data_IF_698410834434
#
_entry.id   IF_698410834434
#
_cell.length_a   1.000
_cell.length_b   1.000
_cell.length_c   1.000
_cell.angle_alpha   90.00
_cell.angle_beta   90.00
_cell.angle_gamma   90.00
#
_symmetry.space_group_name_H-M   'P 1'
#
loop_
_entity.id
_entity.type
_entity.pdbx_description
1 polymer ?
#
# COMPACT_ATOMS: atom_id res chain seq x y z
N UNK A 1 2.14 63.66 -16.22
CA UNK A 1 2.37 62.29 -16.35
C UNK A 1 3.21 61.68 -17.53
N UNK A 2 4.76 61.31 -17.06
CA UNK A 2 5.24 60.51 -18.45
C UNK A 2 6.41 59.83 -17.16
N UNK A 3 6.19 58.51 -17.32
CA UNK A 3 6.66 57.28 -16.55
C UNK A 3 7.90 57.17 -17.65
N UNK A 4 9.49 56.97 -17.14
CA UNK A 4 10.42 56.83 -17.76
C UNK A 4 10.54 55.13 -17.57
N UNK A 5 10.78 54.56 -18.76
CA UNK A 5 11.20 52.86 -18.38
C UNK A 5 12.97 52.65 -18.27
N UNK A 6 13.38 52.01 -17.75
CA UNK A 6 14.92 51.58 -17.36
C UNK A 6 14.41 49.81 -17.69
N UNK A 7 15.80 49.58 -18.49
CA UNK A 7 15.81 48.29 -18.90
C UNK A 7 15.93 47.24 -17.87
N UNK A 8 15.71 45.76 -18.06
CA UNK A 8 16.19 44.74 -17.42
C UNK A 8 17.36 43.82 -18.10
N UNK A 9 18.22 43.86 -17.34
CA UNK A 9 19.53 43.24 -17.43
C UNK A 9 19.35 41.44 -16.83
N UNK A 10 19.77 40.75 -18.15
CA UNK A 10 20.36 39.52 -17.80
C UNK A 10 21.03 39.19 -17.25
N UNK A 11 20.71 38.10 -16.02
CA UNK A 11 21.63 37.37 -15.39
C UNK A 11 21.75 35.87 -15.54
N UNK A 12 22.89 35.29 -15.85
CA UNK A 12 23.18 34.09 -16.54
C UNK A 12 22.81 32.97 -15.40
N UNK A 13 22.99 31.70 -15.92
CA UNK A 13 22.75 30.79 -15.00
C UNK A 13 23.83 30.21 -14.34
N UNK A 14 23.59 29.92 -12.88
CA UNK A 14 24.75 29.37 -12.10
C UNK A 14 24.92 27.80 -11.77
N UNK A 15 26.02 27.45 -12.42
CA UNK A 15 26.22 25.87 -12.54
C UNK A 15 26.34 24.78 -11.05
N UNK A 16 25.66 23.90 -11.22
CA UNK A 16 25.46 23.37 -10.12
C UNK A 16 26.53 22.13 -10.33
N UNK A 17 27.62 21.44 -9.31
CA UNK A 17 28.82 20.67 -8.75
C UNK A 17 28.12 19.30 -8.76
N UNK A 18 28.93 18.17 -10.01
CA UNK A 18 28.46 17.16 -9.82
C UNK A 18 29.06 16.31 -8.76
N UNK A 19 28.08 15.70 -8.16
CA UNK A 19 28.68 14.30 -6.98
C UNK A 19 28.99 13.36 -7.65
N UNK A 20 30.18 12.40 -7.31
CA UNK A 20 31.01 11.57 -7.98
C UNK A 20 30.71 10.49 -6.78
N UNK A 21 29.96 9.55 -7.63
CA UNK A 21 29.79 8.38 -6.70
C UNK A 21 31.57 7.63 -7.02
N UNK A 22 31.93 7.10 -5.23
CA UNK A 22 33.24 6.21 -5.22
C UNK A 22 32.63 4.86 -5.70
N UNK A 23 32.62 3.69 -6.69
CA UNK A 23 32.52 2.43 -6.03
C UNK A 23 33.76 2.11 -5.37
N UNK A 24 32.96 1.26 -3.95
CA UNK A 24 34.20 0.28 -3.81
C UNK A 24 33.54 -0.72 -3.92
N UNK A 25 34.90 -1.71 -4.45
CA UNK A 25 34.52 -3.30 -4.70
C UNK A 25 34.88 -4.24 -2.95
N UNK A 26 33.68 -4.82 -2.84
CA UNK A 26 33.97 -5.87 -1.64
C UNK A 26 33.95 -7.42 -2.47
N UNK A 27 35.48 -7.76 -2.44
CA UNK A 27 35.59 -9.29 -2.97
C UNK A 27 35.58 -10.09 -1.37
N UNK A 28 34.07 -10.96 -1.97
CA UNK A 28 34.13 -11.77 -1.33
C UNK A 28 33.69 -13.31 -1.79
N UNK A 29 34.37 -14.00 -1.67
CA UNK A 29 35.00 -15.42 -1.90
C UNK A 29 34.63 -16.55 -1.00
N UNK A 30 33.27 -17.02 -1.60
CA UNK A 30 33.19 -18.34 -0.71
C UNK A 30 32.98 -19.67 -1.53
N UNK A 31 34.18 -20.31 -0.50
CA UNK A 31 34.60 -22.00 -1.06
C UNK A 31 33.63 -22.70 -0.52
N UNK A 32 33.20 -23.54 -0.99
CA UNK A 32 32.20 -24.36 -0.45
C UNK A 32 33.45 -25.97 -0.60
N UNK A 33 33.22 -26.56 0.42
CA UNK A 33 33.95 -27.65 0.65
C UNK A 33 33.21 -28.71 -0.13
N UNK A 34 34.12 -29.81 -1.01
CA UNK A 34 33.39 -30.93 -1.45
C UNK A 34 32.77 -31.94 -0.51
N UNK A 35 31.17 -32.44 -0.98
CA UNK A 35 30.33 -33.50 -0.45
C UNK A 35 30.79 -34.21 -1.41
N UNK A 36 31.17 -36.03 -0.99
CA UNK A 36 31.06 -36.84 -2.18
C UNK A 36 29.53 -37.35 -2.02
N UNK A 37 29.61 -37.53 -3.60
CA UNK A 37 28.20 -38.17 -3.64
C UNK A 37 28.60 -39.69 -4.29
N UNK A 38 27.94 -40.38 -3.94
CA UNK A 38 27.93 -41.99 -4.09
C UNK A 38 26.88 -42.03 -5.22
N UNK A 39 27.75 -43.13 -6.10
CA UNK A 39 26.57 -43.18 -7.58
C UNK A 39 25.37 -44.21 -6.97
N UNK A 40 24.21 -44.06 -7.62
CA UNK A 40 23.38 -44.75 -7.46
C UNK A 40 23.45 -46.01 -8.43
N UNK A 41 23.11 -47.34 -8.22
CA UNK A 41 23.23 -48.13 -8.79
C UNK A 41 22.25 -48.49 -9.90
N UNK A 42 23.26 -48.99 -11.23
CA UNK A 42 22.47 -49.66 -12.53
C UNK A 42 21.54 -50.53 -12.25
N UNK A 43 19.93 -50.08 -12.67
CA UNK A 43 19.09 -51.54 -12.85
C UNK A 43 18.61 -51.71 -14.41
N UNK A 44 18.74 -52.73 -14.81
CA UNK A 44 18.69 -53.14 -15.92
C UNK A 44 17.28 -52.87 -17.31
N UNK A 45 17.71 -53.27 -18.49
CA UNK A 45 16.77 -52.97 -19.33
C UNK A 45 15.73 -53.97 -19.48
N UNK A 46 14.61 -53.15 -19.93
CA UNK A 46 13.41 -54.52 -20.73
C UNK A 46 12.83 -53.25 -21.96
N UNK A 47 12.73 -54.22 -22.40
CA UNK A 47 12.39 -53.52 -23.93
C UNK A 47 11.13 -52.98 -24.18
N UNK A 48 10.44 -52.22 -24.66
CA UNK A 48 9.03 -51.35 -25.45
C UNK A 48 9.24 -52.02 -26.54
N UNK A 49 7.91 -52.44 -27.35
CA UNK A 49 7.12 -52.83 -28.41
C UNK A 49 7.01 -51.40 -29.17
N UNK A 50 7.44 -51.15 -30.59
CA UNK A 50 7.04 -50.42 -31.41
C UNK A 50 5.23 -50.66 -31.51
N UNK A 51 4.65 -49.82 -31.65
CA UNK A 51 3.85 -50.01 -32.56
C UNK A 51 3.97 -48.61 -34.31
N UNK A 52 3.82 -49.24 -35.29
CA UNK A 52 3.60 -48.94 -36.55
C UNK A 52 1.72 -47.91 -36.65
N UNK A 53 2.01 -46.65 -37.15
CA UNK A 53 1.17 -46.38 -38.27
C UNK A 53 0.10 -45.28 -38.50
N UNK A 54 0.36 -44.22 -39.47
CA UNK A 54 -0.40 -42.94 -40.24
C UNK A 54 -1.64 -43.01 -39.87
N UNK A 55 -1.96 -41.42 -39.63
CA UNK A 55 -3.23 -40.96 -40.40
C UNK A 55 -4.42 -40.51 -39.89
N UNK A 56 -4.89 -39.90 -39.29
CA UNK A 56 -6.24 -38.98 -40.02
C UNK A 56 -6.25 -37.50 -38.74
N UNK A 57 -6.56 -36.90 -39.08
CA UNK A 57 -6.99 -35.25 -38.53
C UNK A 57 -7.97 -35.15 -37.22
N UNK A 58 -7.36 -34.81 -36.76
CA UNK A 58 -8.23 -33.95 -35.48
C UNK A 58 -7.02 -32.94 -34.86
N UNK A 59 -8.28 -31.71 -34.76
CA UNK A 59 -8.23 -30.48 -34.49
C UNK A 59 -7.08 -30.30 -33.12
N UNK A 60 -5.71 -29.72 -33.09
CA UNK A 60 -5.24 -30.28 -31.50
C UNK A 60 -5.85 -28.70 -31.18
N UNK A 61 -6.45 -28.53 -29.79
CA UNK A 61 -6.62 -27.78 -28.90
C UNK A 61 -5.19 -27.80 -28.36
N UNK A 62 -4.35 -26.99 -29.02
CA UNK A 62 -3.31 -26.46 -28.39
C UNK A 62 -3.70 -25.72 -26.93
N UNK A 63 -3.98 -26.76 -25.99
CA UNK A 63 -3.72 -25.92 -24.16
C UNK A 63 -2.45 -24.77 -24.40
N UNK A 64 -2.29 -23.71 -24.17
CA UNK A 64 -1.58 -23.06 -23.80
C UNK A 64 -0.40 -23.44 -22.81
N UNK A 65 0.76 -23.76 -23.30
CA UNK A 65 1.20 -24.62 -22.50
C UNK A 65 2.31 -23.55 -21.75
N UNK A 66 1.49 -22.72 -20.95
CA UNK A 66 1.82 -22.22 -19.57
C UNK A 66 2.38 -22.75 -18.47
N UNK A 67 3.40 -22.94 -18.54
CA UNK A 67 4.34 -23.87 -17.01
C UNK A 67 4.00 -22.98 -16.32
N UNK A 68 2.80 -23.78 -15.75
CA UNK A 68 2.89 -23.27 -13.91
C UNK A 68 3.99 -24.08 -13.34
N UNK A 69 5.30 -23.50 -12.87
CA UNK A 69 6.31 -24.05 -11.69
C UNK A 69 6.29 -22.56 -11.23
N UNK A 70 5.37 -21.77 -10.39
CA UNK A 70 5.47 -20.98 -9.11
C UNK A 70 4.95 -22.09 -8.02
N UNK A 71 5.67 -22.21 -7.11
CA UNK A 71 5.75 -22.83 -6.38
C UNK A 71 4.39 -23.20 -5.23
N UNK A 72 3.27 -23.44 -6.21
CA UNK A 72 2.10 -24.10 -5.14
C UNK A 72 2.38 -24.87 -4.31
N UNK A 73 2.70 -24.88 -2.90
CA UNK A 73 2.24 -25.57 -1.88
C UNK A 73 1.00 -25.23 -1.72
N UNK A 74 0.12 -26.15 -1.92
CA UNK A 74 -1.22 -26.64 -1.55
C UNK A 74 -1.00 -26.55 -0.09
N UNK A 75 -1.71 -25.53 0.40
CA UNK A 75 -1.69 -25.16 1.60
C UNK A 75 -3.69 -25.30 2.09
N UNK A 76 -4.24 -26.65 1.09
CA UNK A 76 -5.36 -26.94 2.22
C UNK A 76 -4.80 -28.49 2.86
N UNK A 77 -5.76 -28.37 4.13
CA UNK A 77 -5.58 -29.44 5.25
C UNK A 77 -3.71 -29.90 6.00
N UNK A 78 -3.68 -28.73 6.91
CA UNK A 78 -3.66 -29.83 8.45
C UNK A 78 -4.01 -28.38 9.30
N UNK A 79 -4.93 -28.85 9.73
CA UNK A 79 -5.20 -28.30 11.25
C UNK A 79 -5.03 -29.76 12.24
N UNK A 80 -4.08 -29.41 13.30
CA UNK A 80 -3.53 -30.12 13.90
C UNK A 80 -2.78 -29.32 15.00
N UNK A 81 -3.32 -29.64 16.46
CA UNK A 81 -3.48 -28.68 17.93
C UNK A 81 -2.00 -28.62 18.18
N UNK A 82 -1.60 -27.45 19.10
CA UNK A 82 -0.75 -27.64 19.99
C UNK A 82 0.85 -27.86 19.88
N UNK A 83 1.60 -27.24 20.04
CA UNK A 83 2.40 -26.85 19.83
C UNK A 83 3.37 -25.34 20.68
N UNK A 84 3.93 -25.25 22.08
CA UNK A 84 3.67 -23.90 22.75
C UNK A 84 4.87 -23.05 22.06
N UNK A 85 4.77 -22.09 21.83
CA UNK A 85 5.67 -20.53 21.49
C UNK A 85 6.23 -20.72 22.44
N UNK A 86 7.75 -20.44 22.52
CA UNK A 86 8.49 -19.92 24.06
C UNK A 86 8.33 -18.59 24.09
N UNK A 87 8.00 -18.06 25.07
CA UNK A 87 8.27 -16.18 24.99
C UNK A 87 8.88 -15.41 24.53
N UNK A 88 8.86 -14.58 24.08
CA UNK A 88 9.64 -13.62 23.50
C UNK A 88 10.51 -13.07 24.75
N UNK A 89 12.73 -12.93 25.25
CA UNK A 89 12.73 -12.33 26.33
C UNK A 89 12.42 -10.88 26.61
N UNK A 90 12.66 -10.35 27.94
CA UNK A 90 12.26 -9.49 28.09
C UNK A 90 13.20 -8.42 27.51
N UNK A 91 12.41 -6.76 26.99
CA UNK A 91 12.96 -6.30 26.10
C UNK A 91 13.05 -5.17 27.37
N UNK A 92 14.21 -4.99 28.17
CA UNK A 92 14.91 -3.86 29.23
C UNK A 92 14.67 -2.61 28.11
N UNK A 93 13.91 -1.92 29.81
CA UNK A 93 13.86 -0.29 29.29
C UNK A 93 14.98 0.07 29.39
N UNK A 94 14.57 1.38 28.59
CA UNK A 94 15.45 2.15 28.61
C UNK A 94 15.24 3.27 29.58
N UNK A 95 16.79 3.72 30.40
CA UNK A 95 16.88 4.72 31.46
C UNK A 95 16.70 6.19 31.65
N UNK A 96 15.84 6.59 31.90
CA UNK A 96 15.48 8.04 32.32
C UNK A 96 17.28 8.80 32.67
N UNK A 97 17.51 9.49 31.50
CA UNK A 97 18.52 10.67 31.76
C UNK A 97 17.26 11.81 32.48
N UNK A 98 18.07 12.65 33.37
CA UNK A 98 17.82 13.78 33.94
C UNK A 98 19.57 14.31 34.34
N UNK A 99 19.09 15.34 34.18
CA UNK A 99 20.30 16.82 34.23
C UNK A 99 20.56 17.49 33.66
N UNK A 100 20.10 18.84 33.64
CA UNK A 100 20.11 20.18 33.29
C UNK A 100 19.64 21.11 34.08
N UNK A 101 20.42 22.03 34.71
CA UNK A 101 20.27 23.12 35.83
C UNK A 101 19.98 24.76 35.01
N UNK A 102 19.78 25.40 35.67
CA UNK A 102 19.59 26.79 34.87
C UNK A 102 20.33 27.41 35.17
N UNK A 103 20.59 29.02 34.25
CA UNK A 103 21.18 29.83 34.28
C UNK A 103 20.71 30.84 34.94
N UNK A 104 21.05 31.21 35.72
CA UNK A 104 20.46 33.08 36.54
C UNK A 104 21.18 33.81 35.85
N UNK A 105 20.85 35.21 36.12
CA UNK A 105 21.62 36.51 36.15
C UNK A 105 20.38 37.65 35.46
N UNK A 106 20.31 39.10 35.38
CA UNK A 106 20.34 39.89 36.66
C UNK A 106 19.42 40.65 36.82
N UNK A 107 18.66 41.47 37.73
CA UNK A 107 17.69 42.38 37.73
C UNK A 107 17.52 44.13 37.29
N UNK A 108 16.58 44.02 36.65
CA UNK A 108 16.39 45.42 35.98
C UNK A 108 15.27 46.33 37.11
N UNK A 109 15.60 47.46 37.72
CA UNK A 109 15.16 48.16 38.35
C UNK A 109 14.43 49.44 37.28
N UNK A 110 13.05 49.71 37.36
CA UNK A 110 12.66 50.99 36.58
C UNK A 110 11.12 51.77 36.67
N UNK A 111 10.88 52.18 37.94
CA UNK A 111 10.06 53.62 37.37
C UNK A 111 8.74 52.99 37.70
N UNK A 112 8.14 53.21 38.85
CA UNK A 112 6.67 53.69 39.25
C UNK A 112 5.75 54.94 38.34
N UNK A 113 4.99 54.70 37.45
CA UNK A 113 3.84 55.63 37.38
C UNK A 113 2.44 56.20 38.43
N UNK A 114 2.48 57.51 38.69
CA UNK A 114 1.57 57.92 39.60
C UNK A 114 0.20 57.58 39.54
N UNK A 115 -0.13 57.32 41.04
CA UNK A 115 -1.53 57.28 41.31
C UNK A 115 -2.23 58.27 40.92
N UNK A 116 -3.35 58.23 39.73
CA UNK A 116 -4.64 58.98 39.92
C UNK A 116 -5.53 58.82 41.33
N UNK A 117 -5.57 60.07 42.23
CA UNK A 117 -6.60 60.24 43.30
C UNK A 117 -8.01 60.20 42.62
N UNK A 118 -8.45 58.89 43.29
CA UNK A 118 -10.13 59.41 43.02
C UNK A 118 -10.98 59.70 43.78
N UNK A 119 -12.23 61.08 43.21
CA UNK A 119 -13.41 61.94 43.80
C UNK A 119 -14.24 61.02 44.98
N UNK A 120 -13.89 62.20 46.04
CA UNK A 120 -14.97 61.50 47.21
C UNK A 120 -16.45 61.02 46.77
N UNK A 121 -17.19 59.81 47.83
CA UNK A 121 -18.28 59.14 47.68
C UNK A 121 -19.04 59.77 47.48
N UNK A 122 -20.05 59.29 46.62
CA UNK A 122 -21.29 59.77 46.57
C UNK A 122 -21.89 58.60 46.68
N UNK A 123 -22.74 58.36 48.10
CA UNK A 123 -23.98 57.68 48.59
C UNK A 123 -25.31 57.27 48.00
N UNK A 124 -24.70 56.42 46.89
CA UNK A 124 -26.05 55.43 46.13
C UNK A 124 -26.49 54.95 46.86
N UNK A 125 -27.83 54.55 46.91
CA UNK A 125 -28.85 53.16 47.33
C UNK A 125 -28.36 52.07 47.20
N UNK A 126 -28.39 51.52 47.70
CA UNK A 126 -27.96 49.58 47.53
C UNK A 126 -28.44 49.10 46.36
N UNK A 127 -27.40 48.80 45.26
CA UNK A 127 -27.99 48.36 44.10
C UNK A 127 -28.57 47.00 44.47
N UNK A 128 -29.33 46.74 44.09
CA UNK A 128 -30.60 45.25 43.73
C UNK A 128 -29.92 44.40 43.40
N UNK A 129 -30.01 43.19 44.05
CA UNK A 129 -29.09 42.22 43.98
C UNK A 129 -28.78 41.63 42.34
N UNK A 130 -27.48 41.86 42.12
CA UNK A 130 -27.78 41.15 40.38
C UNK A 130 -28.42 39.72 40.19
N UNK A 131 -28.65 39.47 39.71
CA UNK A 131 -29.30 38.17 39.17
C UNK A 131 -27.69 37.50 38.78
N UNK A 132 -27.89 36.60 39.60
CA UNK A 132 -26.28 35.78 39.54
C UNK A 132 -26.04 35.35 37.97
N UNK A 133 -24.84 35.45 37.26
CA UNK A 133 -24.94 34.89 35.82
C UNK A 133 -25.41 33.47 35.82
N UNK A 134 -26.05 33.49 34.54
CA UNK A 134 -26.61 31.98 34.34
C UNK A 134 -25.59 30.89 34.49
N UNK A 135 -26.06 29.75 34.95
CA UNK A 135 -24.20 28.63 35.19
C UNK A 135 -24.23 28.06 33.78
N UNK A 136 -23.07 27.90 33.34
CA UNK A 136 -22.58 27.89 32.05
C UNK A 136 -23.50 26.09 32.14
N UNK A 137 -24.43 25.88 30.71
CA UNK A 137 -24.75 24.41 30.45
C UNK A 137 -23.69 23.20 30.31
N UNK A 138 -23.53 22.18 31.35
CA UNK A 138 -22.85 21.53 31.04
C UNK A 138 -22.53 20.68 29.67
N UNK A 139 -21.43 20.02 29.13
CA UNK A 139 -21.74 19.56 28.02
C UNK A 139 -22.44 18.71 27.76
N UNK A 140 -23.59 18.50 26.74
CA UNK A 140 -24.57 17.10 26.53
C UNK A 140 -24.20 16.33 25.63
N UNK A 141 -23.64 16.66 24.69
CA UNK A 141 -23.15 15.55 23.74
C UNK A 141 -21.94 16.27 22.61
N UNK A 142 -21.89 15.06 21.99
CA UNK A 142 -19.97 15.07 21.58
C UNK A 142 -20.71 14.27 19.89
N UNK A 143 -20.31 14.86 18.56
CA UNK A 143 -20.98 13.68 17.71
C UNK A 143 -19.33 13.90 16.60
N UNK A 144 -18.68 13.12 16.23
CA UNK A 144 -17.36 12.52 15.62
C UNK A 144 -18.07 12.83 13.75
N UNK A 145 -16.96 13.19 13.22
CA UNK A 145 -16.61 12.32 12.27
C UNK A 145 -16.52 11.69 11.68
N UNK A 146 -16.87 10.93 10.62
CA UNK A 146 -16.61 9.13 9.70
C UNK A 146 -15.38 9.26 10.34
N UNK A 147 -15.11 8.28 10.94
CA UNK A 147 -13.71 7.52 11.27
C UNK A 147 -13.61 6.73 10.34
N UNK A 148 -12.89 6.77 9.06
CA UNK A 148 -12.25 6.15 7.82
C UNK A 148 -11.36 6.88 7.29
N UNK A 149 -10.69 6.11 6.49
CA UNK A 149 -9.25 6.55 6.36
C UNK A 149 -9.63 7.11 4.18
N UNK A 150 -9.18 8.19 3.79
CA UNK A 150 -9.90 8.85 2.37
C UNK A 150 -9.36 7.42 1.76
N UNK A 151 -8.09 6.59 1.92
CA UNK A 151 -7.45 5.84 1.15
C UNK A 151 -8.74 3.82 1.17
N UNK A 152 -9.59 4.49 1.71
CA UNK A 152 -10.35 2.99 2.19
C UNK A 152 -11.11 2.83 0.94
N UNK A 153 -10.86 2.05 0.14
CA UNK A 153 -11.44 1.38 -1.02
C UNK A 153 -13.34 0.65 -0.89
N UNK A 154 -13.74 0.54 -1.46
CA UNK A 154 -15.51 0.65 -1.26
C UNK A 154 -15.72 -1.19 -1.27
N UNK A 155 -16.26 -1.88 -0.13
CA UNK A 155 -16.04 -3.39 0.01
C UNK A 155 -14.78 -3.50 0.98
N UNK A 156 -14.14 -2.42 1.77
CA UNK A 156 -13.59 -2.66 3.00
C UNK A 156 -14.30 -1.65 4.11
N UNK A 157 -14.27 -2.45 5.25
CA UNK A 157 -15.48 -1.46 6.70
C UNK A 157 -14.14 -0.21 6.89
N UNK A 158 -15.06 0.69 7.74
CA UNK A 158 -14.76 2.04 7.83
C UNK A 158 -13.19 1.34 8.99
N UNK A 159 -11.97 1.80 8.04
CA UNK A 159 -11.06 1.48 8.93
C UNK A 159 -9.70 2.94 8.91
N UNK A 160 -8.69 2.79 9.48
CA UNK A 160 -7.53 3.63 9.66
C UNK A 160 -6.39 2.90 9.24
N UNK A 161 -5.00 3.52 8.33
CA UNK A 161 -3.51 2.99 8.30
C UNK A 161 -3.04 2.82 9.81
N UNK A 162 -2.12 1.97 9.94
CA UNK A 162 -1.29 1.91 11.29
C UNK A 162 -0.07 3.37 10.80
N UNK A 163 0.36 4.45 11.84
CA UNK A 163 1.58 5.05 11.77
C UNK A 163 1.14 5.88 11.11
N UNK A 164 -0.35 6.43 10.60
CA UNK A 164 -0.67 7.89 9.65
C UNK A 164 -1.80 8.52 10.38
N UNK A 165 -1.57 9.42 10.74
CA UNK A 165 -2.38 10.42 11.38
C UNK A 165 -3.90 10.50 10.77
N UNK A 166 -4.90 10.63 11.46
CA UNK A 166 -6.00 11.04 10.42
C UNK A 166 -7.00 12.10 11.94
N UNK A 167 -7.24 13.29 11.03
CA UNK A 167 -8.24 14.05 11.32
C UNK A 167 -9.43 13.59 11.34
N UNK A 168 -9.50 13.60 12.59
CA UNK A 168 -11.52 12.96 12.77
C UNK A 168 -12.10 14.57 13.73
N UNK A 169 -12.56 14.95 12.94
CA UNK A 169 -13.46 16.52 14.29
C UNK A 169 -14.46 15.59 14.62
N UNK A 170 -14.56 16.71 15.91
CA UNK A 170 -16.13 16.06 17.21
C UNK A 170 -16.01 17.61 17.55
N UNK A 171 -17.61 17.74 17.52
CA UNK A 171 -18.37 19.18 17.75
C UNK A 171 -18.80 18.65 19.03
N UNK A 172 -19.06 19.58 20.09
CA UNK A 172 -18.68 19.42 20.91
C UNK A 172 -20.25 20.67 21.89
N UNK A 173 -21.67 20.38 22.01
CA UNK A 173 -22.09 20.51 22.02
C UNK A 173 -22.02 21.36 23.95
N UNK A 174 -22.21 22.15 24.32
CA UNK A 174 -22.15 22.40 25.31
C UNK A 174 -21.23 23.48 26.14
N UNK A 175 -21.00 23.53 27.25
CA UNK A 175 -19.85 24.11 28.01
C UNK A 175 -18.96 22.69 28.60
N UNK A 176 -17.61 22.96 28.79
CA UNK A 176 -17.12 22.38 29.75
C UNK A 176 -15.99 21.36 29.06
N UNK A 177 -15.27 20.41 29.69
CA UNK A 177 -14.14 19.74 29.11
C UNK A 177 -14.56 18.28 29.45
N UNK A 178 -14.66 17.61 27.76
CA UNK A 178 -14.76 16.04 27.44
C UNK A 178 -13.59 15.36 27.36
N UNK A 179 -13.40 14.37 27.71
CA UNK A 179 -12.52 13.19 27.54
C UNK A 179 -12.39 12.85 26.45
N UNK A 180 -12.01 12.64 25.11
CA UNK A 180 -11.96 10.90 24.19
C UNK A 180 -11.14 9.70 24.20
N UNK A 181 -11.87 8.80 24.16
CA UNK A 181 -10.84 7.63 24.53
C UNK A 181 -10.91 6.90 23.47
N UNK A 182 -9.74 5.77 23.20
CA UNK A 182 -10.43 4.63 21.67
C UNK A 182 -10.99 3.61 23.06
N UNK A 183 -12.47 3.35 22.42
CA UNK A 183 -12.78 1.87 23.46
C UNK A 183 -12.45 0.77 22.66
N UNK A 184 -12.56 0.16 22.89
CA UNK A 184 -12.17 -1.48 22.49
C UNK A 184 -10.78 -2.00 22.18
N UNK A 185 -10.21 -1.00 22.50
CA UNK A 185 -8.50 -1.17 22.17
C UNK A 185 -7.91 -2.23 22.78
N UNK A 186 -6.90 -3.08 22.33
CA UNK A 186 -6.60 -4.39 22.98
C UNK A 186 -5.40 -4.47 21.87
N UNK A 187 -4.40 -5.85 22.25
CA UNK A 187 -3.99 -6.25 21.19
C UNK A 187 -4.09 -7.10 20.33
N UNK A 188 -5.76 -7.50 20.37
CA UNK A 188 -6.41 -8.50 19.70
C UNK A 188 -7.11 -7.23 18.58
N UNK A 189 -7.65 -6.18 18.91
CA UNK A 189 -8.75 -5.41 18.20
C UNK A 189 -7.59 -4.55 17.34
N UNK A 190 -6.79 -4.33 17.69
CA UNK A 190 -5.80 -2.67 17.71
C UNK A 190 -5.70 -2.09 18.44
N UNK A 191 -4.48 -1.45 18.51
CA UNK A 191 -4.69 -0.03 19.26
C UNK A 191 -4.45 1.37 18.64
N UNK A 192 -4.90 2.61 19.30
CA UNK A 192 -4.50 3.40 18.71
C UNK A 192 -4.23 4.86 19.50
N UNK A 193 -3.61 6.00 19.23
CA UNK A 193 -3.39 7.29 20.03
C UNK A 193 -4.09 8.33 19.57
N UNK A 194 -4.38 9.38 20.39
CA UNK A 194 -5.12 10.55 20.13
C UNK A 194 -4.13 12.04 20.52
N UNK A 195 -3.88 12.56 19.67
CA UNK A 195 -2.59 13.54 19.54
C UNK A 195 -1.43 12.85 20.36
N UNK A 196 -1.34 11.36 19.97
CA UNK A 196 -0.14 11.02 20.89
C UNK A 196 -0.61 10.36 21.96
N UNK A 197 -1.42 10.54 22.64
CA UNK A 197 -1.90 9.83 23.54
C UNK A 197 -2.78 9.17 23.67
N UNK A 198 -2.93 8.55 25.15
CA UNK A 198 -4.22 7.26 25.27
C UNK A 198 -5.44 7.80 25.10
N UNK A 199 -5.56 9.08 25.42
CA UNK A 199 -6.69 10.37 25.58
C UNK A 199 -6.43 11.21 24.96
N UNK A 200 -7.48 12.25 24.33
CA UNK A 200 -7.22 13.50 24.44
C UNK A 200 -8.75 14.40 25.23
N UNK A 201 -8.12 15.54 25.72
CA UNK A 201 -8.90 16.09 26.04
C UNK A 201 -9.49 17.87 25.00
N UNK A 202 -11.13 17.98 24.85
CA UNK A 202 -11.18 19.05 24.24
C UNK A 202 -12.43 19.84 25.05
N UNK A 203 -12.26 21.11 24.85
CA UNK A 203 -13.17 21.95 26.18
C UNK A 203 -13.99 22.63 24.88
N UNK A 204 -13.96 22.37 23.70
CA UNK A 204 -15.12 22.86 22.69
C UNK A 204 -14.62 22.52 21.68
N UNK A 205 -15.69 22.36 20.38
CA UNK A 205 -15.60 21.67 19.27
C UNK A 205 -14.20 21.77 18.29
N UNK A 206 -13.41 20.27 18.03
CA UNK A 206 -12.37 20.34 17.70
C UNK A 206 -11.46 19.49 16.49
N UNK A 207 -10.62 19.51 16.17
CA UNK A 207 -10.00 18.11 15.56
C UNK A 207 -8.83 17.39 16.55
N UNK A 208 -9.49 16.08 16.85
CA UNK A 208 -8.28 15.50 16.87
C UNK A 208 -7.72 14.20 16.19
N UNK A 209 -6.22 14.57 16.18
CA UNK A 209 -5.09 13.16 15.45
C UNK A 209 -5.27 11.81 16.07
N UNK A 210 -5.89 11.02 15.29
CA UNK A 210 -5.70 9.67 15.19
C UNK A 210 -5.13 8.88 14.67
N UNK A 211 -4.10 7.77 15.76
CA UNK A 211 -3.51 7.40 14.59
C UNK A 211 -3.17 5.73 14.89
N UNK A 212 -3.42 5.05 14.08
CA UNK A 212 -3.29 3.32 14.65
C UNK A 212 -2.17 2.85 15.35
N UNK A 213 -1.68 2.14 16.18
CA UNK A 213 -0.22 1.83 16.54
C UNK A 213 -0.27 -0.12 16.00
N UNK A 214 -1.22 -0.72 16.63
CA UNK A 214 -0.85 -2.05 16.56
C UNK A 214 -2.41 -2.31 15.83
N UNK A 215 -1.78 -2.59 14.74
CA UNK A 215 -2.47 -3.19 13.42
C UNK A 215 -4.26 -4.50 14.49
N UNK A 216 -5.12 -4.50 14.13
CA UNK A 216 -6.11 -5.49 14.56
C UNK A 216 -5.61 -7.02 13.72
N UNK A 217 -5.76 -8.08 14.55
CA UNK A 217 -5.46 -9.13 14.18
C UNK A 217 -6.63 -9.80 13.40
N UNK A 218 -7.04 -10.89 13.01
CA UNK A 218 -7.86 -11.64 12.04
C UNK A 218 -9.11 -11.74 12.79
N UNK A 219 -10.01 -11.79 11.82
CA UNK A 219 -11.23 -12.14 12.53
C UNK A 219 -11.95 -10.87 13.84
N UNK A 220 -11.19 -9.75 14.39
CA UNK A 220 -11.40 -8.58 15.14
C UNK A 220 -11.77 -7.16 14.71
N UNK A 221 -12.09 -7.24 13.13
CA UNK A 221 -12.72 -6.36 12.49
C UNK A 221 -13.81 -5.09 13.34
N UNK A 222 -13.93 -4.21 13.18
CA UNK A 222 -15.07 -3.50 13.36
C UNK A 222 -15.15 -3.18 15.22
N UNK A 223 -14.06 -3.68 16.00
CA UNK A 223 -14.60 -3.65 17.58
C UNK A 223 -14.24 -2.10 17.73
N UNK A 224 -12.95 -1.15 17.05
CA UNK A 224 -12.67 0.15 18.37
C UNK A 224 -13.79 1.34 17.50
N UNK A 225 -13.73 1.84 18.74
CA UNK A 225 -14.22 2.84 18.84
C UNK A 225 -14.16 4.46 19.12
N UNK A 226 -13.86 5.69 18.99
CA UNK A 226 -13.84 6.87 20.02
C UNK A 226 -15.40 7.35 20.83
N UNK A 227 -14.65 7.14 21.93
CA UNK A 227 -15.78 7.56 22.81
C UNK A 227 -15.64 8.84 23.58
N UNK A 228 -16.66 9.91 23.32
CA UNK A 228 -16.28 10.96 24.97
C UNK A 228 -17.11 10.91 25.89
N UNK A 229 -16.07 11.04 26.89
CA UNK A 229 -16.99 10.87 28.99
C UNK A 229 -16.88 12.37 29.24
N UNK A 230 -17.97 12.44 30.32
CA UNK A 230 -17.55 14.12 30.87
C UNK A 230 -18.18 12.76 32.16
N UNK A 231 -17.57 13.26 33.36
CA UNK A 231 -17.60 12.55 34.82
C UNK A 231 -18.02 11.42 34.65
N UNK A 232 -17.24 10.42 33.69
CA UNK A 232 -17.06 8.62 33.24
C UNK A 232 -18.52 8.85 32.70
N UNK A 233 -19.39 9.26 32.25
CA UNK A 233 -20.55 9.12 31.66
C UNK A 233 -20.08 9.75 29.80
N UNK A 234 -20.46 8.17 28.78
CA UNK A 234 -20.48 8.41 28.20
C UNK A 234 -21.39 9.59 27.01
N UNK A 235 -21.29 10.79 26.63
CA UNK A 235 -22.01 11.66 25.48
C UNK A 235 -21.48 11.49 24.50
N UNK A 236 -20.96 10.70 23.55
CA UNK A 236 -20.46 10.57 22.34
C UNK A 236 -20.00 9.38 21.58
N UNK A 237 -19.91 8.61 20.94
CA UNK A 237 -19.70 7.44 20.23
C UNK A 237 -19.23 7.86 18.88
N UNK A 238 -18.40 7.37 17.80
CA UNK A 238 -17.75 7.46 16.64
C UNK A 238 -18.33 6.23 15.75
N UNK A 239 -18.94 6.00 14.38
CA UNK A 239 -18.65 4.83 14.03
C UNK A 239 -17.58 3.85 14.37
N UNK A 240 -17.89 2.42 14.39
CA UNK A 240 -16.77 1.33 14.75
C UNK A 240 -16.11 1.36 13.18
N UNK A 241 -14.47 0.93 13.61
CA UNK A 241 -13.62 0.94 13.10
C UNK A 241 -12.69 -0.22 12.84
N UNK A 242 -11.81 -0.23 12.45
CA UNK A 242 -10.49 -1.44 12.19
C UNK A 242 -8.87 -0.58 12.24
N UNK A 243 -7.95 -0.86 12.67
CA UNK A 243 -6.43 -0.91 12.66
C UNK A 243 -6.08 -1.49 11.13
N UNK A 244 -6.11 -1.67 9.85
CA UNK A 244 -5.15 -2.24 9.38
C UNK A 244 -4.70 -1.47 7.70
N UNK A 245 -3.11 -1.65 7.46
CA UNK A 245 -2.78 -1.55 6.09
C UNK A 245 -3.83 -1.90 5.09
N UNK A 246 -3.43 -1.74 3.76
CA UNK A 246 -3.83 -2.35 2.61
C UNK A 246 -2.85 -1.88 1.36
N UNK A 247 -2.72 -2.61 0.17
CA UNK A 247 -2.51 -2.04 -0.82
C UNK A 247 -3.13 -0.47 -1.76
N UNK A 248 -2.12 0.22 -2.01
CA UNK A 248 -2.69 1.13 -2.73
C UNK A 248 -2.48 1.26 -4.41
N UNK A 249 -0.84 1.00 -4.15
CA UNK A 249 -0.56 0.98 -5.75
C UNK A 249 0.70 -0.22 -6.14
N UNK A 250 0.55 -0.90 -7.16
CA UNK A 250 1.39 -1.64 -7.83
C UNK A 250 2.09 -0.83 -9.05
N UNK A 251 3.48 -1.15 -8.32
CA UNK A 251 4.56 -0.93 -9.38
C UNK A 251 5.54 -1.74 -10.10
N UNK A 252 5.38 -1.48 -11.49
CA UNK A 252 6.48 -2.79 -12.69
C UNK A 252 7.65 -1.60 -12.61
N UNK A 253 8.30 -2.22 -12.64
CA UNK A 253 9.98 -2.56 -13.49
C UNK A 253 10.32 -3.34 -14.39
N UNK A 254 11.58 -3.13 -15.25
CA UNK A 254 11.57 -3.99 -16.17
C UNK A 254 12.71 -5.22 -15.66
N UNK A 255 11.91 -6.44 -15.74
CA UNK A 255 12.82 -7.43 -15.34
C UNK A 255 13.56 -8.05 -16.24
N UNK A 256 14.23 -9.37 -16.84
CA UNK A 256 14.72 -9.93 -17.07
C UNK A 256 14.24 -9.93 -19.17
N UNK A 257 14.95 -10.05 -20.19
CA UNK A 257 14.11 -10.93 -21.51
C UNK A 257 13.68 -11.96 -21.52
N UNK A 258 12.78 -12.71 -21.98
CA UNK A 258 12.11 -14.13 -22.18
C UNK A 258 13.00 -14.40 -23.42
N UNK A 259 13.80 -15.28 -24.01
CA UNK A 259 14.40 -15.93 -24.74
C UNK A 259 14.34 -17.07 -24.92
N UNK A 260 14.71 -18.08 -25.91
CA UNK A 260 14.21 -19.74 -26.44
C UNK A 260 13.26 -19.99 -26.53
N UNK A 261 12.01 -20.24 -26.16
CA UNK A 261 11.08 -21.28 -26.98
C UNK A 261 10.11 -20.16 -26.88
N UNK A 262 10.58 -19.15 -26.27
CA UNK A 262 9.43 -18.16 -26.03
C UNK A 262 10.12 -16.68 -26.15
N UNK A 263 9.23 -15.45 -26.78
CA UNK A 263 9.98 -14.06 -26.90
C UNK A 263 9.33 -13.24 -25.88
N UNK A 264 9.54 -12.24 -25.06
CA UNK A 264 8.69 -11.43 -24.49
C UNK A 264 9.82 -10.81 -23.49
N UNK A 265 8.81 -10.01 -22.12
CA UNK A 265 9.49 -9.68 -20.87
C UNK A 265 9.19 -10.29 -19.41
N UNK A 266 10.20 -10.77 -18.58
CA UNK A 266 10.15 -10.40 -17.27
C UNK A 266 9.37 -9.06 -16.59
N UNK A 267 8.17 -8.66 -16.32
CA UNK A 267 8.32 -7.42 -15.41
C UNK A 267 8.03 -7.94 -13.66
N UNK A 268 9.25 -7.17 -13.08
CA UNK A 268 8.98 -6.81 -11.73
C UNK A 268 7.86 -6.06 -11.17
N UNK A 269 7.07 -7.05 -10.45
CA UNK A 269 5.96 -6.04 -9.74
C UNK A 269 6.54 -5.93 -8.20
N UNK A 270 6.12 -4.53 -7.68
CA UNK A 270 5.94 -4.13 -6.36
C UNK A 270 4.67 -3.53 -5.97
N UNK A 271 4.72 -3.77 -4.10
CA UNK A 271 3.12 -3.28 -4.05
C UNK A 271 3.58 -2.01 -2.87
N UNK A 272 2.74 -0.84 -2.73
CA UNK A 272 2.56 -0.15 -2.00
C UNK A 272 1.99 -0.05 -0.71
N UNK A 273 2.01 0.14 0.55
CA UNK A 273 1.06 0.00 1.59
C UNK A 273 0.49 1.40 1.83
N UNK A 274 -0.61 1.53 2.54
CA UNK A 274 -0.78 2.89 2.23
C UNK A 274 -0.22 3.44 4.36
N UNK A 275 0.11 2.59 4.78
CA UNK A 275 0.89 2.80 6.07
C UNK A 275 2.50 3.45 6.11
N UNK A 276 2.81 2.74 4.39
CA UNK A 276 4.02 3.49 3.83
C UNK A 276 4.98 2.15 4.07
N UNK A 277 4.53 1.17 4.51
CA UNK A 277 5.51 -0.01 4.98
C UNK A 277 4.65 -1.50 4.44
N UNK A 278 5.52 -1.79 3.30
CA UNK A 278 5.20 -3.18 2.89
C UNK A 278 4.71 -4.22 3.75
N UNK A 279 5.45 -4.63 4.98
CA UNK A 279 5.51 -5.40 5.80
C UNK A 279 4.12 -5.25 6.75
N UNK A 280 3.09 -4.07 6.82
CA UNK A 280 2.34 -4.55 7.11
C UNK A 280 1.40 -4.89 6.57
N UNK A 281 1.29 -5.41 5.01
CA UNK A 281 0.66 -5.98 4.79
C UNK A 281 0.82 -7.26 4.89
N UNK A 282 0.83 -7.71 5.72
CA UNK A 282 1.47 -9.72 6.00
C UNK A 282 -0.22 -10.38 6.19
N UNK A 283 -1.02 -9.52 6.38
CA UNK A 283 -2.49 -9.92 6.48
C UNK A 283 -3.16 -9.58 4.69
N UNK A 284 -2.72 -9.57 4.14
CA UNK A 284 -2.87 -9.16 2.69
C UNK A 284 -2.64 -10.26 1.56
N UNK A 285 -3.66 -10.71 1.01
CA UNK A 285 -3.00 -11.55 -0.52
C UNK A 285 -3.52 -10.97 -1.03
N UNK A 286 -2.87 -10.77 -2.91
CA UNK A 286 -3.23 -10.00 -4.06
C UNK A 286 -2.96 -11.36 -5.05
N UNK A 287 -3.84 -11.18 -6.08
CA UNK A 287 -4.42 -11.85 -7.47
C UNK A 287 -4.27 -10.68 -8.41
N UNK A 288 -3.84 -10.89 -9.98
CA UNK A 288 -4.09 -10.25 -10.66
C UNK A 288 -5.68 -10.63 -11.44
N UNK A 289 -5.90 -9.76 -12.67
CA UNK A 289 -7.32 -9.96 -13.04
C UNK A 289 -6.71 -9.35 -14.26
N UNK A 290 -6.50 -10.82 -15.19
CA UNK A 290 -6.83 -10.21 -17.02
C UNK A 290 -7.63 -10.40 -18.07
N UNK A 291 -7.30 -9.63 -18.82
CA UNK A 291 -8.66 -9.48 -19.87
C UNK A 291 -8.24 -9.20 -21.27
N UNK A 292 -7.98 -10.16 -22.09
CA UNK A 292 -7.73 -10.07 -23.34
C UNK A 292 -8.92 -9.13 -24.33
N UNK A 293 -8.38 -8.52 -25.17
CA UNK A 293 -9.16 -7.42 -25.95
C UNK A 293 -9.40 -7.58 -27.40
N UNK A 294 -8.76 -8.94 -27.59
CA UNK A 294 -9.15 -9.61 -29.10
C UNK A 294 -7.48 -9.03 -29.79
N UNK A 295 -7.08 -10.28 -30.45
CA UNK A 295 -5.78 -10.61 -31.33
C UNK A 295 -5.89 -10.10 -32.35
N UNK A 296 -4.97 -9.79 -33.34
CA UNK A 296 -5.31 -10.19 -35.16
C UNK A 296 -3.89 -11.01 -35.17
N UNK A 297 -3.99 -11.23 -36.48
CA UNK A 297 -2.73 -12.01 -37.34
C UNK A 297 -2.31 -13.11 -36.68
N UNK A 298 -1.29 -13.58 -36.07
CA UNK A 298 -0.84 -14.86 -35.15
C UNK A 298 -0.86 -14.91 -33.91
N UNK A 299 -2.03 -13.17 -33.33
CA UNK A 299 -2.65 -13.55 -32.19
C UNK A 299 -4.14 -13.56 -32.38
N UNK A 300 -4.66 -14.12 -33.66
CA UNK A 300 -5.79 -13.99 -33.70
C UNK A 300 -6.66 -15.15 -33.07
N UNK A 301 -7.91 -15.09 -31.86
CA UNK A 301 -8.49 -15.98 -31.91
C UNK A 301 -8.14 -16.77 -30.29
N UNK A 302 -6.83 -15.37 -29.62
CA UNK A 302 -6.56 -15.48 -28.40
C UNK A 302 -7.87 -15.13 -27.18
N UNK A 303 -8.39 -15.29 -26.36
CA UNK A 303 -9.36 -14.54 -25.30
C UNK A 303 -9.29 -15.00 -24.13
N UNK A 304 -8.13 -15.71 -23.43
CA UNK A 304 -8.17 -15.85 -22.16
C UNK A 304 -6.47 -15.63 -21.85
N UNK A 305 -6.30 -16.08 -20.89
CA UNK A 305 -4.76 -15.89 -20.31
C UNK A 305 -4.58 -16.65 -18.93
N UNK A 306 -3.62 -16.86 -18.36
CA UNK A 306 -3.53 -17.32 -16.72
C UNK A 306 -3.48 -15.83 -16.19
N UNK A 307 -4.24 -15.79 -14.32
CA UNK A 307 -3.92 -14.99 -13.28
C UNK A 307 -3.09 -15.75 -12.58
N UNK A 308 -2.60 -14.58 -11.66
CA UNK A 308 -1.70 -15.07 -10.12
C UNK A 308 -3.09 -15.90 -9.12
N UNK A 309 -2.86 -16.75 -8.60
CA UNK A 309 -3.62 -16.83 -7.51
C UNK A 309 -3.51 -15.57 -6.65
N UNK A 310 -4.24 -16.26 -5.21
CA UNK A 310 -3.68 -15.29 -4.20
C UNK A 310 -2.66 -15.45 -3.38
N UNK A 311 -2.10 -14.55 -3.68
CA UNK A 311 0.02 -14.59 -2.85
C UNK A 311 0.18 -13.50 -2.26
N UNK A 312 0.55 -13.58 -1.47
CA UNK A 312 1.47 -12.89 0.14
C UNK A 312 1.93 -11.15 -0.42
N UNK A 313 0.62 -10.28 -0.18
CA UNK A 313 1.39 -8.69 -0.31
C UNK A 313 2.73 -8.30 0.29
N UNK A 314 3.18 -8.85 1.46
CA UNK A 314 3.79 -8.03 2.48
C UNK A 314 5.09 -8.40 2.15
N UNK A 315 5.20 -8.42 0.79
CA UNK A 315 7.20 -8.57 0.10
C UNK A 315 7.12 -7.46 -0.77
N UNK A 316 8.24 -7.44 -1.03
CA UNK A 316 8.98 -5.97 -2.24
C UNK A 316 10.27 -7.11 -2.33
N UNK A 317 10.45 -7.29 -4.04
CA UNK A 317 9.07 -7.18 -4.95
C UNK A 317 8.34 -8.48 -4.69
N UNK A 318 6.57 -8.06 -5.60
CA UNK A 318 5.86 -9.12 -4.92
C UNK A 318 5.99 -9.99 -5.16
N UNK A 319 6.34 -9.97 -6.78
CA UNK A 319 6.71 -11.00 -7.97
C UNK A 319 7.37 -10.67 -8.87
N UNK A 320 7.33 -11.56 -10.38
CA UNK A 320 7.72 -11.39 -11.20
C UNK A 320 6.56 -11.98 -12.47
N UNK A 321 6.32 -10.87 -12.59
CA UNK A 321 5.24 -11.21 -13.55
C UNK A 321 5.66 -11.46 -15.19
N UNK A 322 5.45 -12.89 -15.98
CA UNK A 322 5.65 -13.57 -16.98
C UNK A 322 5.00 -12.97 -18.45
N UNK A 323 5.35 -12.53 -19.08
CA UNK A 323 4.78 -11.77 -20.59
C UNK A 323 5.56 -12.29 -21.54
N UNK A 324 5.51 -13.91 -21.76
CA UNK A 324 6.47 -14.39 -22.82
C UNK A 324 4.63 -14.77 -23.97
N UNK A 325 5.95 -14.72 -25.50
CA UNK A 325 4.87 -15.61 -26.55
C UNK A 325 5.84 -16.86 -27.12
N UNK A 326 4.96 -18.01 -27.28
CA UNK A 326 5.41 -18.80 -27.48
C UNK A 326 6.43 -18.91 -28.92
N UNK A 327 7.42 -19.10 -29.57
CA UNK A 327 7.96 -18.89 -31.24
C UNK A 327 6.97 -19.95 -31.87
N UNK A 328 6.25 -21.04 -31.47
CA UNK A 328 5.80 -21.64 -32.64
C UNK A 328 4.45 -20.60 -33.17
N UNK A 329 4.05 -19.46 -32.27
CA UNK A 329 2.55 -18.98 -32.25
C UNK A 329 2.97 -18.05 -33.33
N UNK A 330 4.30 -17.53 -33.12
CA UNK A 330 5.08 -16.11 -33.97
C UNK A 330 4.90 -16.69 -35.55
N UNK A 331 3.82 -16.39 -36.60
CA UNK A 331 3.97 -17.57 -37.85
C UNK A 331 3.26 -16.15 -38.51
N UNK A 332 3.36 -15.58 -38.12
CA UNK A 332 2.91 -13.72 -39.04
C UNK A 332 2.79 -12.38 -38.30
N UNK A 333 2.14 -11.34 -39.39
CA UNK A 333 2.45 -10.41 -38.00
C UNK A 333 0.82 -9.99 -37.41
N UNK A 334 1.43 -9.40 -36.52
CA UNK A 334 -0.46 -9.36 -35.74
C UNK A 334 -0.13 -8.60 -34.34
N UNK A 335 -1.41 -8.03 -33.80
CA UNK A 335 -1.24 -7.70 -32.12
C UNK A 335 -1.83 -7.78 -31.52
N UNK A 336 -1.70 -7.98 -29.88
CA UNK A 336 -2.82 -8.26 -28.85
C UNK A 336 -2.40 -7.01 -27.76
N UNK A 337 -3.74 -6.68 -27.45
CA UNK A 337 -3.48 -5.74 -25.87
C UNK A 337 -4.48 -6.84 -25.23
N UNK A 338 -3.63 -6.36 -23.55
CA UNK A 338 -4.34 -7.02 -22.60
C UNK A 338 -4.25 -5.99 -21.28
N UNK A 339 -5.58 -6.64 -20.83
CA UNK A 339 -6.06 -5.12 -19.72
C UNK A 339 -5.63 -6.01 -18.40
N UNK A 340 -4.56 -5.42 -17.25
CA UNK A 340 -4.57 -6.06 -16.20
C UNK A 340 -5.43 -5.53 -15.18
N UNK A 341 -5.50 -6.16 -14.26
CA UNK A 341 -5.26 -4.85 -12.30
C UNK A 341 -5.51 -6.07 -11.78
N UNK A 342 -4.88 -5.51 -10.27
CA UNK A 342 -4.97 -6.48 -9.19
C UNK A 342 -5.92 -6.41 -8.05
N UNK A 343 -6.69 -7.25 -7.49
CA UNK A 343 -7.67 -7.15 -6.82
C UNK A 343 -7.04 -7.61 -5.20
N UNK A 344 -7.19 -7.11 -4.48
CA UNK A 344 -6.87 -8.38 -2.80
C UNK A 344 -7.63 -8.64 -2.00
N UNK A 345 -7.86 -9.40 -0.98
CA UNK A 345 -7.89 -10.01 0.07
C UNK A 345 -7.37 -9.47 1.00
N UNK A 346 -7.92 -9.29 2.41
CA UNK A 346 -7.52 -8.53 4.10
C UNK A 346 -7.90 -9.61 4.77
N UNK A 347 -7.63 -10.44 5.97
CA UNK A 347 -8.00 -11.01 6.47
C UNK A 347 -8.42 -10.22 7.68
N UNK A 348 -7.55 -9.19 8.05
CA UNK A 348 -7.99 -8.10 9.18
C UNK A 348 -9.41 -7.44 9.07
N UNK A 349 -9.48 -7.04 7.82
CA UNK A 349 -10.43 -6.49 7.81
C UNK A 349 -12.03 -7.29 6.83
N UNK A 350 -11.39 -8.55 6.61
CA UNK A 350 -12.55 -9.00 6.22
C UNK A 350 -12.85 -9.16 4.49
N UNK A 351 -12.04 -7.93 3.56
CA UNK A 351 -12.37 -7.73 2.44
C UNK A 351 -11.66 -8.41 1.87
N UNK A 352 -12.60 -8.78 0.51
CA UNK A 352 -12.56 -9.62 -0.01
C UNK A 352 -12.54 -9.39 -1.93
N UNK A 353 -11.65 -9.49 -2.88
CA UNK A 353 -11.78 -9.11 -4.14
C UNK A 353 -11.57 -7.68 -4.18
N UNK A 354 -11.19 -7.02 -3.39
CA UNK A 354 -11.60 -5.75 -3.50
C UNK A 354 -10.06 -4.91 -4.81
N UNK A 355 -10.31 -4.53 -5.25
CA UNK A 355 -9.47 -3.65 -6.48
C UNK A 355 -8.50 -2.98 -5.40
N UNK A 356 -7.08 -2.73 -5.95
CA UNK A 356 -6.32 -2.36 -5.44
C UNK A 356 -5.78 -1.12 -6.70
N UNK A 357 -6.04 0.74 -5.78
CA UNK A 357 -6.80 1.96 -6.68
C UNK A 357 -5.98 1.89 -7.66
N UNK A 358 -4.43 1.57 -7.45
CA UNK A 358 -3.58 2.37 -8.74
C UNK A 358 -2.86 0.59 -9.41
N UNK A 359 -3.60 0.13 -9.75
CA UNK A 359 -2.91 -1.37 -10.58
C UNK A 359 -3.46 -1.29 -11.84
N UNK A 360 -4.11 -0.41 -12.69
CA UNK A 360 -4.28 -0.83 -13.96
C UNK A 360 -2.59 -0.83 -15.23
N UNK A 361 -2.90 -1.93 -15.76
CA UNK A 361 -1.77 -1.71 -16.95
C UNK A 361 -2.66 -2.40 -18.23
N UNK A 362 -2.09 -2.07 -19.15
CA UNK A 362 -2.14 -2.80 -20.48
C UNK A 362 -0.26 -3.22 -20.89
N UNK A 363 -0.82 -4.58 -21.21
CA UNK A 363 0.11 -4.87 -21.55
C UNK A 363 -0.17 -5.02 -23.41
N UNK A 364 0.89 -4.47 -24.50
CA UNK A 364 0.78 -4.90 -25.51
C UNK A 364 1.80 -5.72 -26.42
N UNK A 365 1.25 -6.84 -27.10
CA UNK A 365 2.44 -7.48 -27.97
C UNK A 365 2.13 -7.44 -29.04
N UNK A 366 2.78 -6.97 -29.97
CA UNK A 366 3.04 -7.09 -31.99
C UNK A 366 4.03 -7.55 -32.12
N UNK A 367 3.50 -8.15 -33.11
CA UNK A 367 4.35 -8.92 -34.10
C UNK A 367 4.63 -7.97 -35.50
N UNK A 368 5.66 -7.68 -35.76
CA UNK A 368 5.95 -7.30 -37.19
C UNK A 368 6.83 -8.07 -38.13
N UNK A 369 6.26 -8.10 -39.26
CA UNK A 369 7.03 -8.68 -40.45
C UNK A 369 7.93 -7.69 -41.48
N UNK A 370 8.99 -8.09 -41.58
CA UNK A 370 9.87 -7.09 -42.45
C UNK A 370 10.83 -8.11 -43.09
N UNK A 371 10.65 -7.66 -44.74
CA UNK A 371 10.78 -8.25 -45.72
C UNK A 371 12.43 -8.17 -45.40
N UNK A 372 12.98 -9.42 -45.67
CA UNK A 372 14.73 -9.31 -45.41
C UNK A 372 15.43 -10.06 -46.71
N UNK A 373 15.33 -9.55 -47.81
CA UNK A 373 16.16 -10.10 -49.22
C UNK A 373 15.26 -10.78 -49.41
N UNK A 374 14.86 -12.26 -49.91
CA UNK A 374 14.47 -13.11 -50.33
C UNK A 374 13.28 -13.77 -49.27
N UNK A 375 13.45 -13.44 -48.26
CA UNK A 375 12.59 -14.20 -47.08
C UNK A 375 11.63 -13.13 -46.23
N UNK A 376 11.08 -13.64 -45.18
CA UNK A 376 10.03 -12.40 -44.47
C UNK A 376 10.85 -13.23 -42.57
N UNK A 377 11.60 -11.59 -42.18
CA UNK A 377 11.84 -11.99 -40.92
C UNK A 377 10.78 -11.29 -39.64
N UNK A 378 10.53 -12.13 -39.06
CA UNK A 378 9.85 -11.64 -37.91
C UNK A 378 10.42 -11.06 -36.78
N UNK A 379 9.72 -9.75 -36.19
CA UNK A 379 10.06 -9.60 -35.33
C UNK A 379 9.28 -9.29 -33.58
N UNK A 380 9.16 -9.62 -32.43
CA UNK A 380 7.64 -9.23 -31.88
C UNK A 380 8.74 -8.02 -30.64
N UNK A 381 7.41 -7.02 -30.24
CA UNK A 381 7.87 -6.17 -28.87
C UNK A 381 6.99 -6.66 -28.21
N UNK A 382 7.62 -6.94 -26.57
CA UNK A 382 6.16 -7.01 -25.82
C UNK A 382 6.48 -5.71 -25.01
N UNK A 383 5.40 -5.21 -24.20
CA UNK A 383 5.42 -4.17 -23.31
C UNK A 383 4.16 -4.38 -22.14
N UNK A 384 4.78 -3.44 -20.93
CA UNK A 384 3.63 -3.10 -20.02
C UNK A 384 3.26 -2.05 -19.47
N UNK A 385 2.74 -1.47 -19.54
CA UNK A 385 2.62 0.10 -19.21
C UNK A 385 0.99 0.53 -18.01
N UNK A 386 1.98 1.17 -17.35
CA UNK A 386 0.73 1.84 -16.45
C UNK A 386 -0.52 2.80 -17.42
N UNK A 387 -1.96 1.93 -16.58
CA UNK A 387 -3.00 2.85 -17.65
C UNK A 387 -4.23 2.49 -17.05
N UNK A 388 -5.01 3.52 -16.58
CA UNK A 388 -6.71 3.51 -16.13
C UNK A 388 -7.19 2.36 -16.92
N UNK A 389 -8.27 0.73 -16.50
CA UNK A 389 -8.17 -0.08 -17.08
C UNK A 389 -9.64 -0.80 -16.47
N UNK A 390 -10.07 -1.15 -17.26
CA UNK A 390 -11.42 -2.08 -16.32
C UNK A 390 -11.56 -3.73 -16.86
N UNK A 391 -11.38 -4.79 -15.71
CA UNK A 391 -11.39 -5.80 -16.43
C UNK A 391 -12.63 -6.71 -15.64
N UNK A 392 -13.33 -7.13 -15.80
CA UNK A 392 -14.83 -7.83 -15.88
C UNK A 392 -15.53 -7.38 -14.68
N UNK A 393 -15.64 -5.98 -15.13
CA UNK A 393 -16.19 -4.41 -14.89
C UNK A 393 -15.93 -4.08 -13.29
N UNK A 394 -14.67 -4.39 -12.98
CA UNK A 394 -14.29 -4.17 -12.36
C UNK A 394 -13.32 -2.76 -12.62
N UNK A 395 -12.85 -1.48 -11.89
CA UNK A 395 -11.85 -0.71 -12.83
C UNK A 395 -10.57 0.06 -11.76
N UNK A 396 -9.35 -0.11 -11.98
CA UNK A 396 -8.50 0.67 -11.59
C UNK A 396 -7.56 1.94 -12.06
N UNK A 397 -7.06 2.74 -11.42
CA UNK A 397 -6.57 3.62 -11.82
C UNK A 397 -5.43 3.27 -12.32
N UNK A 398 -4.48 3.84 -13.15
CA UNK A 398 -3.32 2.94 -14.11
C UNK A 398 -2.10 3.11 -12.52
N UNK A 399 -1.52 1.41 -12.82
CA UNK A 399 -0.60 1.70 -11.78
C UNK A 399 0.64 1.93 -12.06
N UNK A 400 1.72 2.22 -11.56
CA UNK A 400 3.12 2.99 -11.86
C UNK A 400 3.87 2.36 -12.54
N UNK A 401 4.66 2.89 -13.63
CA UNK A 401 6.05 2.31 -13.95
C UNK A 401 5.57 1.40 -15.54
N UNK A 402 6.83 0.64 -15.93
CA UNK A 402 6.87 0.17 -17.52
C UNK A 402 7.89 -0.67 -17.28
N UNK A 403 7.59 -1.84 -18.42
CA UNK A 403 8.44 -2.94 -18.85
C UNK A 403 8.62 -2.62 -20.52
N UNK A 404 9.47 -3.04 -21.00
CA UNK A 404 9.23 -3.26 -22.51
C UNK A 404 10.62 -4.01 -23.18
N UNK A 405 10.17 -4.87 -23.77
CA UNK A 405 11.37 -6.11 -24.18
C UNK A 405 12.56 -5.53 -25.47
N UNK A 406 12.29 -4.13 -26.35
CA UNK A 406 12.62 -4.00 -27.67
C UNK A 406 12.19 -4.92 -28.43
N UNK A 407 12.70 -4.70 -29.97
CA UNK A 407 12.43 -5.88 -30.67
C UNK A 407 13.07 -7.08 -30.91
N UNK A 408 12.40 -8.24 -30.33
CA UNK A 408 13.34 -9.62 -30.50
C UNK A 408 12.89 -10.58 -31.86
N UNK A 409 13.71 -10.69 -32.31
CA UNK A 409 13.74 -11.38 -33.68
C UNK A 409 13.33 -12.84 -32.91
N UNK A 410 12.40 -13.74 -33.80
CA UNK A 410 11.50 -14.78 -33.44
C UNK A 410 12.75 -15.92 -34.29
#
# INVERSE_FOLDING_TARGET
MRQQLSPIGNQAPSQLPSHREHAAAADSSWRFADIPVSPPATRADTPRPQPDSFAAARASVCSDGIDLKGNGQDLTDQVSPDAGVPAPPDAGAPAARDAGTPAQVPPDAGVAPAVPQTPPAGSGAPAAPGTAPPTPAAVTSVTFGTVNSPTTPAGVIARIPPRIDQSIAATVTGTGSVVISVDGASATNGTATLNGAATATLAATGVVALRGTTQTAVGSAGNLKLVAKVGGTTVGTSNAFTICAIPTTVTISPGSLITGTERGIEAITSNNSDSGVVADLDMVQMSEKVQYVGGTGCFAGITSGSNSGFLPANVSPHGTDHHGTPVSRITGAGAIDSRQLFVFNDTRSGATNVVVTNSGFNIHREVTATAAGSGTSLSITTSKTGVATTVSSVSASAGSGSASSGAQAV
#
